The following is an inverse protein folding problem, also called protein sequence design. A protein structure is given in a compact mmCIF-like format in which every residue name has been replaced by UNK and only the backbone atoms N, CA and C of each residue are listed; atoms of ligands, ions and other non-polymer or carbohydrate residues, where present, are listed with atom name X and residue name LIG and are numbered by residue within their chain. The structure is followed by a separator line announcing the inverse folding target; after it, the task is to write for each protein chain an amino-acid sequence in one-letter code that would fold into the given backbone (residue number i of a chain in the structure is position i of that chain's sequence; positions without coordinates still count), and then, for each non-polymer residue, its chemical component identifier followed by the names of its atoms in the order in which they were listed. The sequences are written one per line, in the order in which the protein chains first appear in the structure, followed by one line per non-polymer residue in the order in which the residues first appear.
data_IF_787865661002
#
_entry.id   IF_787865661002
#
_cell.length_a   1.000
_cell.length_b   1.000
_cell.length_c   1.000
_cell.angle_alpha   90.00
_cell.angle_beta   90.00
_cell.angle_gamma   90.00
#
_symmetry.space_group_name_H-M   'P 1'
#
loop_
_entity.id
_entity.type
_entity.pdbx_description
1 polymer ?
#
# COMPACT_ATOMS: atom_id res chain seq x y z
N UNK A 1 -16.56 19.17 4.01
CA UNK A 1 -16.26 20.49 2.89
C UNK A 1 -14.85 21.45 3.73
N UNK A 2 -13.46 20.81 3.30
CA UNK A 2 -12.66 21.58 3.27
C UNK A 2 -11.46 22.39 2.39
N UNK A 3 -11.44 23.22 1.47
CA UNK A 3 -11.19 23.54 0.38
C UNK A 3 -9.47 23.36 0.71
N UNK A 4 -8.89 22.56 -0.46
CA UNK A 4 -7.60 22.74 -0.75
C UNK A 4 -7.15 23.99 -0.91
N UNK A 5 -5.77 24.86 -0.41
CA UNK A 5 -5.02 26.13 -0.50
C UNK A 5 -4.70 25.99 -1.75
N UNK A 6 -5.66 26.40 -3.37
CA UNK A 6 -4.64 26.93 -4.32
C UNK A 6 -3.58 27.95 -4.29
N UNK A 7 -2.97 27.65 -4.63
CA UNK A 7 -1.48 28.37 -5.36
C UNK A 7 -1.74 29.53 -5.67
N UNK A 8 -1.31 31.04 -4.89
CA UNK A 8 -1.49 32.32 -5.38
C UNK A 8 -0.66 32.75 -6.84
N UNK A 9 -0.96 33.12 -7.40
CA UNK A 9 -0.28 33.98 -9.14
C UNK A 9 0.62 34.77 -8.31
N UNK A 10 1.70 35.09 -7.92
CA UNK A 10 2.43 36.29 -7.43
C UNK A 10 2.70 37.14 -8.71
N UNK A 11 1.65 38.56 -8.22
CA UNK A 11 2.06 39.50 -9.84
C UNK A 11 3.26 40.32 -9.37
N UNK A 12 4.41 40.37 -10.73
CA UNK A 12 5.63 41.37 -10.38
C UNK A 12 5.14 42.86 -10.04
N UNK A 13 5.73 44.04 -9.46
CA UNK A 13 6.17 44.99 -9.58
C UNK A 13 6.48 45.49 -10.39
N UNK A 14 6.06 46.50 -11.33
CA UNK A 14 6.81 47.55 -12.25
C UNK A 14 8.09 48.30 -12.13
N UNK A 15 8.58 48.22 -12.69
CA UNK A 15 9.45 49.39 -12.46
C UNK A 15 9.38 50.98 -12.27
N UNK A 16 9.37 51.89 -11.58
CA UNK A 16 9.86 53.51 -11.86
C UNK A 16 10.95 54.04 -11.48
N UNK A 17 11.54 54.96 -11.86
CA UNK A 17 12.74 55.16 -11.69
C UNK A 17 13.16 56.55 -10.66
N UNK A 18 14.23 57.63 -10.52
CA UNK A 18 14.31 58.53 -10.16
C UNK A 18 14.85 59.03 -8.94
N UNK A 19 16.36 59.07 -9.51
CA UNK A 19 17.37 60.24 -8.81
C UNK A 19 17.34 60.53 -7.74
N UNK A 20 18.80 60.58 -7.08
CA UNK A 20 19.08 61.76 -6.39
C UNK A 20 20.61 61.45 -5.48
N UNK A 21 21.48 62.44 -5.72
CA UNK A 21 22.95 62.06 -5.04
C UNK A 21 22.70 62.41 -3.64
N UNK A 22 23.63 61.71 -2.88
CA UNK A 22 24.23 62.51 -1.67
C UNK A 22 25.88 61.56 -1.37
N UNK A 23 26.82 61.91 -1.28
CA UNK A 23 27.88 61.60 -0.40
C UNK A 23 28.19 61.70 1.16
N UNK A 24 28.17 60.80 2.14
CA UNK A 24 29.45 60.66 2.83
C UNK A 24 29.94 59.70 2.67
N UNK A 25 31.48 59.53 3.08
CA UNK A 25 32.45 58.77 3.98
C UNK A 25 31.74 58.12 5.37
N UNK A 26 32.21 56.96 5.38
CA UNK A 26 32.27 56.04 7.03
C UNK A 26 32.39 54.64 6.79
N UNK A 27 33.72 54.42 7.20
CA UNK A 27 34.73 52.95 7.09
C UNK A 27 34.26 52.43 8.15
N UNK A 28 33.89 51.23 8.34
CA UNK A 28 33.17 50.08 9.04
C UNK A 28 33.44 48.96 8.50
N UNK A 29 34.99 48.71 8.61
CA UNK A 29 35.66 47.01 8.44
C UNK A 29 34.82 45.80 8.91
N UNK A 30 34.31 45.32 7.72
CA UNK A 30 33.39 44.03 7.52
C UNK A 30 34.48 42.95 7.47
N UNK A 31 34.34 42.22 8.83
CA UNK A 31 34.32 41.05 9.19
C UNK A 31 33.98 39.95 8.27
N UNK A 32 34.53 39.18 7.85
CA UNK A 32 33.62 38.34 6.89
C UNK A 32 34.19 37.19 7.24
N UNK A 33 32.71 36.61 7.79
CA UNK A 33 32.43 35.32 8.00
C UNK A 33 32.62 34.47 7.46
N UNK A 34 33.27 33.61 7.26
CA UNK A 34 33.76 32.52 6.29
C UNK A 34 31.86 31.34 5.90
N UNK A 35 30.95 31.45 5.13
CA UNK A 35 30.25 31.06 4.90
C UNK A 35 30.17 29.68 4.94
N UNK A 36 29.29 28.66 5.80
CA UNK A 36 29.72 27.04 6.05
C UNK A 36 30.21 26.38 4.45
N UNK A 37 30.88 26.12 4.06
CA UNK A 37 31.47 24.75 2.98
C UNK A 37 30.08 24.01 2.77
N UNK A 38 28.92 23.84 2.16
CA UNK A 38 28.72 22.61 1.53
C UNK A 38 28.85 21.83 1.68
N UNK A 39 28.89 21.35 2.37
CA UNK A 39 29.31 19.12 2.73
C UNK A 39 28.94 19.09 1.06
N UNK A 40 29.70 18.86 -0.08
CA UNK A 40 29.61 17.55 -1.06
C UNK A 40 29.52 16.52 -0.40
N UNK A 41 28.26 16.02 -0.89
CA UNK A 41 27.61 14.72 -0.55
C UNK A 41 28.77 14.36 -2.02
N UNK A 42 29.30 13.26 -1.16
CA UNK A 42 30.37 12.26 -2.26
C UNK A 42 29.65 11.56 -3.18
N UNK A 43 29.77 12.43 -4.31
CA UNK A 43 29.11 11.16 -5.50
C UNK A 43 30.28 9.78 -5.10
N UNK A 44 29.70 8.69 -4.54
CA UNK A 44 30.24 7.50 -4.57
C UNK A 44 29.86 6.79 -5.51
N UNK A 45 31.10 6.91 -6.85
CA UNK A 45 30.37 6.65 -7.96
C UNK A 45 30.70 4.69 -8.35
N UNK A 46 31.41 4.39 -6.98
CA UNK A 46 31.71 3.06 -6.80
C UNK A 46 30.96 2.13 -6.25
N UNK A 47 29.84 3.02 -5.32
CA UNK A 47 28.54 2.16 -4.41
C UNK A 47 27.43 1.47 -5.24
N UNK A 48 27.52 0.58 -4.93
CA UNK A 48 26.31 -0.62 -5.70
C UNK A 48 24.99 0.08 -5.38
N UNK A 49 23.97 -0.23 -6.54
CA UNK A 49 22.52 0.28 -6.39
C UNK A 49 22.06 -0.72 -6.85
N UNK A 50 20.72 -0.89 -5.70
CA UNK A 50 19.54 -1.51 -6.11
C UNK A 50 18.50 -0.74 -6.45
N UNK A 51 17.67 -0.96 -8.07
CA UNK A 51 16.67 -0.25 -8.41
C UNK A 51 15.95 -1.19 -8.64
N UNK A 52 14.61 -0.74 -7.55
CA UNK A 52 12.99 -1.61 -7.65
C UNK A 52 12.58 -0.93 -8.64
N UNK A 53 11.83 -1.58 -10.35
CA UNK A 53 10.82 -0.46 -10.99
C UNK A 53 9.92 -0.85 -11.20
N UNK A 54 8.65 -0.28 -10.71
CA UNK A 54 7.25 -0.74 -11.45
C UNK A 54 7.37 -0.78 -12.86
N UNK A 55 6.22 -1.50 -13.32
CA UNK A 55 6.40 -2.02 -15.14
C UNK A 55 4.72 -2.30 -15.26
N UNK A 56 4.33 -1.82 -16.69
CA UNK A 56 2.72 -1.80 -16.64
C UNK A 56 1.54 -2.90 -16.30
N UNK A 57 0.97 -2.91 -15.80
CA UNK A 57 -0.15 -4.11 -15.61
C UNK A 57 -1.63 -4.25 -16.80
N UNK A 58 -0.67 -3.61 -17.58
CA UNK A 58 -1.77 -3.88 -19.00
C UNK A 58 -1.57 -2.82 -20.19
N UNK A 59 -1.66 -1.76 -19.71
CA UNK A 59 -1.28 -0.60 -21.03
C UNK A 59 0.26 -0.34 -20.42
N UNK A 60 0.60 -0.77 -21.63
CA UNK A 60 1.67 -0.36 -21.91
C UNK A 60 2.47 1.21 -21.85
N UNK A 61 1.56 1.56 -22.34
CA UNK A 61 1.62 3.64 -22.37
C UNK A 61 2.25 4.14 -20.45
N UNK A 62 1.19 2.89 -19.51
CA UNK A 62 1.67 3.15 -18.40
C UNK A 62 2.99 2.97 -17.65
N UNK A 63 3.77 2.52 -18.54
CA UNK A 63 5.22 2.43 -18.03
C UNK A 63 6.05 3.35 -17.82
N UNK A 64 6.54 3.86 -16.43
CA UNK A 64 7.50 4.82 -15.92
C UNK A 64 8.54 5.78 -16.70
N UNK A 65 8.46 6.61 -17.29
CA UNK A 65 9.11 7.26 -18.39
C UNK A 65 11.15 6.61 -18.43
N UNK A 66 11.25 6.75 -16.81
CA UNK A 66 12.58 6.00 -15.82
C UNK A 66 12.58 5.02 -16.27
N UNK A 67 11.62 3.65 -16.70
CA UNK A 67 12.18 2.54 -16.49
C UNK A 67 12.80 2.49 -17.94
N UNK A 68 12.62 3.00 -19.22
CA UNK A 68 13.80 3.04 -20.31
C UNK A 68 14.93 3.11 -19.86
N UNK A 69 14.90 4.00 -19.47
CA UNK A 69 16.99 4.39 -18.51
C UNK A 69 17.23 3.58 -17.57
N UNK A 70 17.22 3.12 -17.23
CA UNK A 70 17.48 2.06 -15.68
C UNK A 70 17.49 0.87 -16.75
N UNK A 71 16.67 0.20 -17.61
CA UNK A 71 16.86 -0.74 -17.98
C UNK A 71 17.74 -1.07 -19.57
N UNK A 72 18.42 0.57 -19.76
CA UNK A 72 19.66 0.69 -20.44
C UNK A 72 20.92 0.96 -19.54
N UNK A 73 20.94 1.28 -18.46
CA UNK A 73 22.17 1.63 -17.18
C UNK A 73 22.51 0.49 -16.71
N UNK A 74 21.25 -0.50 -16.19
CA UNK A 74 21.78 -1.22 -15.72
C UNK A 74 23.02 -2.00 -15.69
N UNK A 75 23.68 -2.96 -14.85
CA UNK A 75 24.73 -4.01 -14.75
C UNK A 75 24.45 -5.36 -15.21
N UNK A 76 23.12 -5.48 -14.29
CA UNK A 76 22.18 -6.43 -13.85
C UNK A 76 20.86 -5.98 -14.05
N UNK A 77 20.07 -6.71 -15.23
CA UNK A 77 18.87 -6.67 -15.30
C UNK A 77 18.10 -8.19 -14.32
N UNK A 78 17.59 -8.14 -13.12
CA UNK A 78 16.57 -9.06 -12.57
C UNK A 78 15.62 -9.17 -12.97
N UNK A 79 14.84 -10.27 -13.66
CA UNK A 79 13.15 -10.31 -14.02
C UNK A 79 12.70 -11.35 -13.65
N UNK A 80 11.43 -11.58 -13.19
CA UNK A 80 10.65 -12.29 -12.67
C UNK A 80 10.11 -13.82 -13.84
N UNK A 81 9.67 -13.06 -15.21
CA UNK A 81 9.86 -13.46 -16.35
C UNK A 81 10.79 -13.27 -17.55
N UNK A 82 11.64 -14.00 -17.78
CA UNK A 82 12.82 -13.11 -18.63
C UNK A 82 12.25 -12.66 -20.03
N UNK A 83 10.90 -13.70 -19.87
CA UNK A 83 10.12 -14.02 -22.02
C UNK A 83 9.20 -12.20 -21.91
N UNK A 84 8.89 -12.60 -20.67
CA UNK A 84 7.92 -10.87 -20.59
C UNK A 84 8.58 -9.60 -20.37
N UNK A 85 9.56 -9.66 -20.03
CA UNK A 85 10.49 -8.52 -20.24
C UNK A 85 11.20 -8.37 -21.33
N UNK A 86 11.32 -9.38 -22.34
CA UNK A 86 11.92 -9.18 -23.39
C UNK A 86 10.98 -8.35 -24.21
N UNK A 87 9.59 -9.34 -24.34
CA UNK A 87 7.95 -8.19 -25.03
C UNK A 87 7.68 -6.63 -24.17
N UNK A 88 7.95 -6.50 -22.94
CA UNK A 88 8.22 -5.22 -22.42
C UNK A 88 8.88 -4.10 -23.43
N UNK A 89 10.56 -4.88 -23.64
CA UNK A 89 11.53 -3.77 -23.68
C UNK A 89 11.45 -3.62 -25.23
N UNK A 90 10.69 -4.69 -25.99
CA UNK A 90 10.65 -4.47 -27.59
C UNK A 90 9.19 -3.62 -27.63
N UNK A 91 8.45 -3.71 -26.91
CA UNK A 91 7.18 -2.46 -26.99
C UNK A 91 7.47 -1.43 -26.50
N UNK A 92 8.48 -1.30 -25.56
CA UNK A 92 9.13 0.25 -25.54
C UNK A 92 10.06 0.82 -26.14
N UNK A 93 10.50 -0.27 -27.62
CA UNK A 93 11.85 0.18 -28.14
C UNK A 93 13.06 0.39 -27.07
N UNK A 94 13.91 -0.31 -26.11
CA UNK A 94 15.05 -0.45 -25.49
C UNK A 94 15.75 -1.50 -25.57
N UNK A 95 16.34 -1.19 -25.75
CA UNK A 95 17.78 -2.10 -25.27
C UNK A 95 18.13 -2.39 -24.12
N UNK A 96 18.41 -3.54 -23.78
CA UNK A 96 18.86 -3.97 -22.19
C UNK A 96 20.20 -3.77 -22.66
N UNK A 97 20.77 -2.51 -21.49
CA UNK A 97 22.10 -2.78 -21.32
C UNK A 97 23.30 -3.89 -20.93
N UNK A 98 22.69 -4.26 -19.96
CA UNK A 98 23.34 -5.17 -18.93
C UNK A 98 23.14 -6.60 -18.97
N UNK A 99 23.03 -7.65 -18.01
CA UNK A 99 23.13 -9.00 -17.72
C UNK A 99 21.65 -9.08 -17.79
N UNK A 100 20.83 -9.57 -18.08
CA UNK A 100 19.50 -10.13 -17.70
C UNK A 100 19.71 -11.77 -17.04
N UNK A 101 18.68 -11.51 -15.76
CA UNK A 101 18.83 -12.77 -14.95
C UNK A 101 17.41 -13.10 -14.70
N UNK A 102 16.94 -14.14 -14.57
CA UNK A 102 15.95 -14.73 -13.79
C UNK A 102 16.08 -14.88 -12.50
N UNK A 103 14.81 -14.29 -11.58
CA UNK A 103 14.55 -13.74 -10.38
C UNK A 103 13.36 -14.14 -9.67
N UNK A 104 12.39 -15.01 -9.47
CA UNK A 104 11.54 -15.81 -9.20
C UNK A 104 11.38 -16.28 -7.64
N UNK A 105 10.10 -16.37 -7.15
CA UNK A 105 9.63 -17.00 -6.27
C UNK A 105 10.73 -18.38 -6.16
N UNK A 106 10.46 -19.17 -6.82
CA UNK A 106 11.31 -20.34 -6.91
C UNK A 106 12.70 -20.17 -7.48
N UNK A 107 13.51 -19.26 -7.25
CA UNK A 107 14.96 -19.34 -7.58
C UNK A 107 15.59 -18.05 -6.32
N UNK A 108 14.94 -17.18 -5.84
CA UNK A 108 14.99 -16.16 -5.40
C UNK A 108 15.97 -16.40 -4.43
N UNK A 109 15.90 -17.30 -3.41
CA UNK A 109 17.19 -17.53 -2.49
C UNK A 109 18.28 -18.47 -2.69
N UNK A 110 18.30 -18.74 -3.59
CA UNK A 110 19.63 -19.00 -4.67
C UNK A 110 20.32 -17.83 -4.94
N UNK A 111 19.19 -16.86 -5.92
CA UNK A 111 20.04 -15.94 -6.57
C UNK A 111 20.53 -14.65 -5.66
N UNK A 112 19.33 -14.42 -5.15
CA UNK A 112 19.98 -13.03 -3.82
C UNK A 112 21.71 -13.54 -3.29
N UNK A 113 21.88 -14.38 -2.90
CA UNK A 113 23.33 -13.82 -2.87
C UNK A 113 24.06 -13.77 -3.52
N UNK A 114 24.18 -14.11 -5.03
CA UNK A 114 25.03 -13.60 -6.05
C UNK A 114 24.70 -11.74 -6.70
N UNK A 115 23.52 -12.04 -6.61
CA UNK A 115 22.96 -10.25 -6.80
C UNK A 115 23.15 -9.28 -5.42
N UNK A 116 23.19 -9.95 -4.29
CA UNK A 116 23.84 -8.95 -3.26
C UNK A 116 25.22 -8.90 -3.67
N UNK A 117 25.80 -9.92 -3.92
CA UNK A 117 27.39 -9.71 -3.85
C UNK A 117 28.14 -8.29 -4.77
N UNK A 118 27.12 -9.06 -6.57
CA UNK A 118 27.25 -7.99 -7.38
C UNK A 118 27.53 -6.09 -7.10
N UNK A 119 25.70 -6.49 -6.14
CA UNK A 119 25.81 -4.93 -5.49
C UNK A 119 27.27 -4.61 -4.27
N UNK A 120 27.37 -5.00 -3.82
CA UNK A 120 28.15 -4.69 -2.51
C UNK A 120 29.69 -4.29 -3.46
N UNK A 121 29.50 -5.37 -4.43
CA UNK A 121 31.08 -4.91 -5.61
C UNK A 121 30.80 -3.65 -6.95
N UNK A 122 29.44 -2.79 -5.87
CA UNK A 122 29.45 -1.74 -6.63
C UNK A 122 28.66 -1.65 -8.45
N UNK A 123 27.58 -2.87 -8.15
CA UNK A 123 26.89 -3.03 -9.27
C UNK A 123 25.22 -2.42 -9.35
N UNK A 124 24.95 -1.44 -10.13
CA UNK A 124 23.43 -1.20 -10.84
C UNK A 124 23.07 -2.46 -10.77
N UNK A 125 21.88 -3.08 -10.18
CA UNK A 125 20.79 -3.70 -10.28
C UNK A 125 19.40 -3.67 -10.19
N UNK A 126 18.98 -3.69 -11.47
CA UNK A 126 17.37 -3.71 -11.66
C UNK A 126 16.62 -4.65 -11.32
N UNK A 127 15.85 -4.94 -10.77
CA UNK A 127 14.98 -5.50 -10.47
C UNK A 127 13.54 -5.31 -10.86
N UNK A 128 12.88 -6.13 -11.77
CA UNK A 128 11.21 -5.56 -12.67
C UNK A 128 10.94 -6.84 -12.07
N UNK A 129 9.16 -6.76 -11.65
CA UNK A 129 8.56 -7.90 -11.97
C UNK A 129 7.73 -8.07 -13.12
N UNK A 130 6.57 -9.12 -12.94
CA UNK A 130 5.98 -9.57 -14.74
C UNK A 130 4.96 -8.15 -14.48
N UNK A 131 4.38 -7.67 -13.34
CA UNK A 131 3.43 -6.11 -13.59
C UNK A 131 3.45 -6.00 -12.60
N UNK A 132 3.58 -4.30 -12.30
CA UNK A 132 3.04 -3.54 -10.98
C UNK A 132 4.61 -3.71 -10.50
N UNK A 133 4.16 -3.17 -9.09
CA UNK A 133 5.82 -2.73 -8.17
C UNK A 133 6.41 -4.02 -7.94
N UNK A 134 7.47 -4.17 -7.76
CA UNK A 134 8.09 -5.78 -7.07
C UNK A 134 8.02 -5.48 -5.69
N UNK A 135 8.21 -6.57 -5.05
CA UNK A 135 8.29 -6.82 -3.52
C UNK A 135 6.83 -6.92 -3.09
N UNK A 136 5.59 -6.50 -3.71
CA UNK A 136 4.00 -7.03 -3.51
C UNK A 136 3.79 -7.95 -3.81
N UNK A 137 3.25 -9.16 -3.05
CA UNK A 137 2.60 -10.00 -4.08
C UNK A 137 3.53 -11.02 -4.97
N UNK A 138 4.88 -10.14 -5.46
CA UNK A 138 6.18 -10.34 -5.87
C UNK A 138 7.18 -10.53 -5.81
N UNK A 139 8.77 -11.47 -6.11
CA UNK A 139 9.84 -11.49 -5.25
C UNK A 139 10.34 -10.12 -5.64
N UNK A 140 11.45 -10.16 -4.47
CA UNK A 140 12.12 -8.72 -4.25
C UNK A 140 12.62 -8.53 -2.89
N UNK A 141 11.38 -8.83 -1.79
CA UNK A 141 11.57 -8.94 -0.42
C UNK A 141 13.29 -9.41 -0.21
N UNK A 142 13.75 -10.40 -0.44
CA UNK A 142 14.84 -11.24 0.09
C UNK A 142 16.11 -10.29 -0.60
N UNK A 143 15.92 -9.65 -1.83
CA UNK A 143 16.92 -8.84 -2.34
C UNK A 143 17.49 -7.61 -1.63
N UNK A 144 16.18 -6.86 -1.67
CA UNK A 144 16.26 -5.86 -0.68
C UNK A 144 16.45 -5.99 0.67
N UNK A 145 16.05 -6.66 1.45
CA UNK A 145 16.55 -7.30 2.84
C UNK A 145 18.39 -7.53 2.83
N UNK A 146 18.59 -8.02 1.82
CA UNK A 146 19.92 -8.24 1.74
C UNK A 146 21.07 -7.30 1.34
N UNK A 147 20.09 -6.18 0.20
CA UNK A 147 20.77 -5.05 0.27
C UNK A 147 21.10 -4.07 1.26
N UNK A 148 19.82 -4.11 2.11
CA UNK A 148 19.89 -3.25 3.06
C UNK A 148 20.79 -3.52 4.25
N UNK A 149 21.13 -4.81 4.43
CA UNK A 149 21.95 -5.77 5.20
C UNK A 149 23.44 -5.47 4.83
N UNK A 150 23.76 -5.22 3.51
CA UNK A 150 25.52 -4.67 3.06
C UNK A 150 25.35 -3.24 3.03
N UNK A 151 24.79 -2.29 3.25
CA UNK A 151 24.32 -0.67 3.20
C UNK A 151 24.44 -0.25 1.48
N UNK A 152 23.75 -1.28 0.60
CA UNK A 152 23.52 -1.52 -0.53
C UNK A 152 22.63 0.10 -0.50
N UNK A 153 22.58 1.33 -1.26
CA UNK A 153 21.92 1.83 -1.36
C UNK A 153 20.60 0.79 -2.30
N UNK A 154 18.97 1.25 -1.48
CA UNK A 154 17.98 1.08 -2.50
C UNK A 154 17.43 1.67 -3.07
N UNK A 155 16.96 2.23 -3.81
CA UNK A 155 15.69 3.23 -4.42
C UNK A 155 14.80 2.63 -5.68
N UNK A 156 13.54 3.28 -5.56
CA UNK A 156 12.46 3.13 -6.54
C UNK A 156 12.61 4.26 -8.18
N UNK A 157 11.89 3.18 -9.12
CA UNK A 157 11.28 4.10 -10.08
C UNK A 157 9.68 3.50 -9.77
N UNK A 158 8.44 4.73 -9.34
CA UNK A 158 7.61 4.62 -8.77
C UNK A 158 6.51 4.28 -10.24
N UNK A 159 5.79 3.47 -10.27
CA UNK A 159 4.70 2.79 -11.33
C UNK A 159 3.69 2.31 -10.88
N UNK A 160 3.18 1.54 -11.70
CA UNK A 160 1.83 1.01 -11.93
C UNK A 160 1.71 0.04 -10.52
N UNK A 161 0.49 -0.12 -10.04
CA UNK A 161 0.35 -1.07 -8.91
C UNK A 161 -1.25 -1.37 -8.99
N UNK A 162 -1.92 -2.23 -9.34
CA UNK A 162 -2.99 -2.93 -9.72
C UNK A 162 -4.06 -3.34 -8.05
N UNK A 163 -2.84 -2.60 -6.51
CA UNK A 163 -3.43 -2.61 -5.97
C UNK A 163 -3.95 -1.12 -5.58
N UNK A 164 -3.50 -0.11 -5.97
CA UNK A 164 -3.18 1.26 -5.64
C UNK A 164 -4.83 1.45 -6.47
N UNK A 165 -4.74 0.92 -7.91
CA UNK A 165 -5.15 1.14 -9.22
C UNK A 165 -7.04 0.58 -8.66
N UNK A 166 -7.05 -0.53 -8.28
CA UNK A 166 -8.48 -1.07 -7.38
C UNK A 166 -8.75 0.03 -6.94
N UNK A 167 -8.32 0.39 -5.57
CA UNK A 167 -8.87 0.82 -4.69
C UNK A 167 -9.22 2.82 -5.34
N UNK A 168 -8.18 2.99 -6.27
CA UNK A 168 -9.13 4.32 -6.91
C UNK A 168 -10.20 4.14 -8.08
N UNK A 169 -10.37 2.93 -8.25
CA UNK A 169 -11.32 3.45 -9.04
C UNK A 169 -12.73 2.10 -8.39
N UNK A 170 -12.30 1.63 -6.92
CA UNK A 170 -13.74 0.73 -6.51
C UNK A 170 -14.81 1.87 -6.18
N UNK A 171 -14.55 2.74 -6.17
CA UNK A 171 -15.98 3.84 -5.10
C UNK A 171 -15.88 3.06 -3.20
N UNK A 172 -15.27 2.52 -2.99
CA UNK A 172 -15.45 2.52 -1.71
C UNK A 172 -14.03 3.23 -0.72
N UNK A 173 -13.94 3.44 0.72
CA UNK A 173 -13.24 4.19 1.28
C UNK A 173 -12.17 3.69 1.39
N UNK A 174 -10.90 4.55 1.06
CA UNK A 174 -9.49 3.83 0.78
C UNK A 174 -8.47 4.74 1.82
N UNK A 175 -8.90 5.74 2.87
CA UNK A 175 -8.06 6.44 3.70
C UNK A 175 -7.53 5.48 3.99
N UNK A 176 -7.83 4.60 4.55
CA UNK A 176 -6.95 2.95 5.34
C UNK A 176 -7.56 2.05 4.75
N UNK A 177 -6.59 0.81 3.86
CA UNK A 177 -6.91 -0.25 3.80
C UNK A 177 -5.49 -1.43 4.02
N UNK A 178 -5.71 -2.28 4.29
CA UNK A 178 -5.07 -3.58 4.66
C UNK A 178 -5.07 -4.36 3.11
N UNK A 179 -3.83 -4.85 2.79
CA UNK A 179 -3.61 -5.31 1.56
C UNK A 179 -3.15 -7.12 1.92
N UNK A 180 -4.08 -8.12 1.83
CA UNK A 180 -4.27 -9.41 2.07
C UNK A 180 -3.67 -10.38 1.29
N UNK A 181 -3.59 -10.33 -0.57
CA UNK A 181 -3.23 -10.76 -1.31
C UNK A 181 -3.52 -11.90 -2.02
N UNK A 182 -3.23 -12.94 -2.50
CA UNK A 182 -4.06 -14.33 -2.24
C UNK A 182 -4.48 -15.09 -1.13
N UNK A 183 -5.48 -15.68 -1.22
CA UNK A 183 -6.07 -16.37 -0.39
C UNK A 183 -5.74 -17.75 -0.48
N UNK A 184 -5.69 -18.70 0.38
CA UNK A 184 -5.60 -20.08 0.39
C UNK A 184 -6.28 -20.74 -0.47
N UNK A 185 -5.72 -21.57 -1.08
CA UNK A 185 -6.70 -22.61 -2.02
C UNK A 185 -8.00 -24.04 -1.73
N UNK A 186 -7.62 -24.50 -0.65
CA UNK A 186 -8.90 -25.03 0.37
C UNK A 186 -9.83 -24.00 0.86
N UNK A 187 -11.02 -24.61 0.94
CA UNK A 187 -12.27 -23.61 0.97
C UNK A 187 -12.19 -24.19 2.71
N UNK A 188 -11.46 -24.57 3.72
CA UNK A 188 -11.58 -24.41 4.64
C UNK A 188 -10.30 -23.33 5.90
N UNK A 189 -9.33 -23.46 5.06
CA UNK A 189 -7.98 -22.48 5.36
C UNK A 189 -8.49 -20.94 4.58
N UNK A 190 -9.17 -21.13 3.62
CA UNK A 190 -9.43 -19.49 2.69
C UNK A 190 -11.03 -19.14 3.77
N UNK A 191 -12.06 -20.07 4.25
CA UNK A 191 -12.56 -19.44 5.51
C UNK A 191 -11.53 -19.01 6.79
N UNK A 192 -11.15 -19.64 6.77
CA UNK A 192 -10.54 -18.91 8.28
C UNK A 192 -9.50 -18.13 7.88
N UNK A 193 -8.86 -18.08 7.18
CA UNK A 193 -8.21 -16.81 6.79
C UNK A 193 -9.06 -15.43 6.97
N UNK A 194 -10.35 -15.65 6.21
CA UNK A 194 -11.45 -14.26 6.43
C UNK A 194 -11.66 -14.39 7.60
N UNK A 195 -12.09 -15.68 8.31
CA UNK A 195 -12.79 -15.07 9.53
C UNK A 195 -11.38 -13.93 10.71
N UNK A 196 -10.55 -14.35 10.41
CA UNK A 196 -9.82 -13.61 11.08
C UNK A 196 -9.71 -11.74 11.14
N UNK A 197 -10.19 -11.51 9.71
CA UNK A 197 -10.24 -10.22 8.80
C UNK A 197 -11.62 -9.72 9.29
N UNK A 198 -12.40 -10.74 9.38
CA UNK A 198 -13.82 -10.70 9.08
C UNK A 198 -14.32 -9.26 10.31
N UNK A 199 -13.82 -8.87 10.83
CA UNK A 199 -14.07 -7.42 11.76
C UNK A 199 -13.07 -6.46 12.15
N UNK A 200 -12.34 -6.40 10.86
CA UNK A 200 -11.59 -5.12 9.83
C UNK A 200 -12.36 -4.24 9.74
N UNK A 201 -11.97 -3.41 9.95
CA UNK A 201 -12.84 -1.94 9.82
C UNK A 201 -11.87 -0.79 8.19
N UNK A 202 -11.08 -1.49 7.93
CA UNK A 202 -10.25 -0.90 6.85
C UNK A 202 -10.92 -1.56 5.87
N UNK A 203 -10.54 -0.69 4.83
CA UNK A 203 -10.86 -2.18 3.18
C UNK A 203 -9.95 -3.04 3.12
N UNK A 204 -10.00 -3.57 2.64
CA UNK A 204 -9.43 -5.06 2.18
C UNK A 204 -9.34 -5.17 0.54
N UNK A 205 -7.99 -5.44 0.09
CA UNK A 205 -7.62 -5.55 -0.93
C UNK A 205 -7.03 -6.98 -0.84
N UNK A 206 -7.98 -7.67 -2.52
CA UNK A 206 -7.47 -9.18 -2.46
C UNK A 206 -7.26 -9.46 -4.02
N UNK A 207 -5.78 -10.24 -4.44
CA UNK A 207 -5.84 -11.26 -5.54
C UNK A 207 -6.40 -11.94 -6.01
N UNK A 208 -7.00 -12.50 -6.48
CA UNK A 208 -7.55 -13.75 -6.88
C UNK A 208 -7.48 -14.34 -8.56
N UNK A 209 -7.46 -15.49 -8.75
CA UNK A 209 -7.29 -15.92 -9.94
C UNK A 209 -9.00 -16.17 -10.39
N UNK A 210 -9.58 -16.04 -12.01
CA UNK A 210 -10.29 -16.21 -12.99
C UNK A 210 -11.29 -17.50 -12.48
N UNK A 211 -10.56 -18.34 -11.89
CA UNK A 211 -11.46 -19.88 -11.89
C UNK A 211 -11.29 -20.17 -10.61
N UNK A 212 -10.93 -19.07 -9.54
CA UNK A 212 -11.34 -19.26 -8.19
C UNK A 212 -12.49 -18.21 -7.88
N UNK A 213 -12.77 -16.93 -8.19
CA UNK A 213 -13.20 -15.93 -8.06
C UNK A 213 -14.99 -16.22 -7.25
N UNK A 214 -15.50 -16.77 -8.02
CA UNK A 214 -16.96 -17.19 -8.10
C UNK A 214 -16.79 -18.06 -6.46
N UNK A 215 -16.06 -19.06 -5.98
CA UNK A 215 -15.91 -19.65 -4.64
C UNK A 215 -15.23 -18.44 -3.47
N UNK A 216 -14.19 -17.94 -3.71
CA UNK A 216 -13.62 -16.47 -3.16
C UNK A 216 -14.61 -15.59 -2.81
N UNK A 217 -15.70 -15.31 -3.74
CA UNK A 217 -16.76 -14.21 -3.39
C UNK A 217 -17.46 -14.75 -2.63
N UNK A 218 -18.51 -16.30 -2.86
CA UNK A 218 -19.09 -17.03 -1.96
C UNK A 218 -18.54 -17.23 -0.46
N UNK A 219 -17.46 -17.73 -0.22
CA UNK A 219 -16.56 -17.55 1.11
C UNK A 219 -16.76 -15.94 1.58
N UNK A 220 -16.67 -15.13 1.09
CA UNK A 220 -16.37 -13.43 1.68
C UNK A 220 -17.87 -12.74 1.81
N UNK A 221 -18.83 -13.82 0.97
CA UNK A 221 -20.19 -13.16 1.58
C UNK A 221 -20.63 -14.00 2.91
N UNK A 222 -20.20 -15.11 3.04
CA UNK A 222 -20.52 -16.26 3.99
C UNK A 222 -19.66 -15.37 4.83
N UNK A 223 -18.34 -15.02 5.12
CA UNK A 223 -17.90 -14.56 6.25
C UNK A 223 -18.24 -13.03 6.88
N UNK A 224 -18.01 -12.35 5.69
CA UNK A 224 -18.43 -10.97 6.00
C UNK A 224 -20.00 -10.41 6.30
N UNK A 225 -20.50 -11.26 5.12
CA UNK A 225 -22.04 -10.95 5.37
C UNK A 225 -22.60 -10.39 3.83
N UNK A 226 -23.66 -11.19 3.74
CA UNK A 226 -24.07 -11.44 1.89
C UNK A 226 -24.28 -9.71 1.53
N UNK A 227 -24.62 -8.56 2.32
CA UNK A 227 -24.45 -7.20 1.93
C UNK A 227 -23.47 -6.26 2.16
N UNK A 228 -22.42 -7.09 1.89
CA UNK A 228 -20.93 -6.09 1.94
C UNK A 228 -20.62 -5.97 0.94
N UNK A 229 -20.68 -4.62 0.56
CA UNK A 229 -20.03 -3.92 -0.47
C UNK A 229 -18.58 -4.47 -0.97
N UNK A 230 -18.49 -4.78 -2.17
CA UNK A 230 -17.24 -4.84 -2.69
C UNK A 230 -17.18 -4.25 -4.27
N UNK A 231 -16.00 -4.34 -5.18
CA UNK A 231 -15.96 -3.96 -5.82
C UNK A 231 -15.22 -5.10 -6.10
N UNK A 232 -14.77 -5.54 -7.83
CA UNK A 232 -14.51 -6.54 -8.28
C UNK A 232 -13.76 -5.97 -9.44
N UNK A 233 -12.63 -5.85 -9.67
CA UNK A 233 -11.77 -4.95 -10.89
C UNK A 233 -11.14 -5.82 -11.58
N UNK A 234 -11.61 -6.46 -12.48
CA UNK A 234 -10.78 -7.16 -13.59
C UNK A 234 -10.16 -6.31 -15.27
N UNK A 235 -8.75 -6.91 -15.68
CA UNK A 235 -8.02 -6.90 -16.75
C UNK A 235 -7.98 -5.07 -16.53
N UNK A 236 -7.79 -4.81 -15.46
CA UNK A 236 -7.03 -3.18 -15.37
C UNK A 236 -6.16 -2.43 -15.85
N UNK A 237 -6.85 -1.45 -17.01
CA UNK A 237 -5.70 -0.74 -17.96
C UNK A 237 -6.06 -1.66 -19.00
N UNK A 238 -6.46 -2.92 -19.33
CA UNK A 238 -6.59 -3.72 -20.59
C UNK A 238 -7.54 -3.13 -21.61
N UNK A 239 -8.09 -3.89 -22.60
CA UNK A 239 -8.83 -3.52 -23.61
C UNK A 239 -10.45 -4.08 -22.85
N UNK A 240 -10.45 -4.95 -22.20
CA UNK A 240 -11.51 -5.59 -21.28
C UNK A 240 -11.40 -5.46 -19.73
N UNK A 241 -11.11 -3.83 -19.37
CA UNK A 241 -10.93 -3.69 -18.02
C UNK A 241 -12.67 -3.57 -17.86
N UNK A 242 -12.67 -4.01 -16.79
CA UNK A 242 -14.48 -3.82 -15.88
C UNK A 242 -14.16 -3.86 -14.48
N UNK A 243 -15.26 -2.83 -13.64
CA UNK A 243 -14.99 -2.91 -12.41
C UNK A 243 -16.61 -3.22 -12.27
N UNK A 244 -16.85 -4.16 -11.49
CA UNK A 244 -18.44 -4.80 -11.13
C UNK A 244 -18.03 -4.65 -10.00
N UNK A 245 -19.09 -3.50 -9.00
CA UNK A 245 -19.48 -3.15 -8.06
C UNK A 245 -20.97 -3.40 -7.48
N UNK A 246 -20.98 -3.93 -6.23
CA UNK A 246 -22.26 -4.51 -5.43
C UNK A 246 -21.85 -4.89 -4.21
N UNK A 247 -23.10 -5.72 -3.54
CA UNK A 247 -22.78 -6.63 -2.61
C UNK A 247 -22.34 -7.79 -2.61
N UNK A 248 -21.70 -8.05 -1.84
CA UNK A 248 -20.79 -9.61 -2.48
C UNK A 248 -21.76 -10.76 -2.99
N UNK A 249 -22.85 -10.89 -1.95
CA UNK A 249 -23.53 -11.80 -2.57
C UNK A 249 -24.32 -11.78 -4.17
N UNK A 250 -24.79 -10.11 -4.41
CA UNK A 250 -24.67 -10.03 -5.97
C UNK A 250 -23.38 -10.93 -6.85
N UNK A 251 -22.23 -10.05 -6.45
CA UNK A 251 -20.76 -10.26 -7.01
C UNK A 251 -20.49 -11.93 -7.24
N UNK A 252 -21.04 -12.79 -6.16
CA UNK A 252 -20.70 -14.27 -6.21
C UNK A 252 -21.35 -14.92 -7.31
N UNK A 253 -23.04 -14.05 -7.12
CA UNK A 253 -23.62 -14.95 -8.54
C UNK A 253 -23.18 -14.63 -9.97
N UNK A 254 -22.97 -13.22 -9.85
CA UNK A 254 -22.25 -12.48 -11.70
C UNK A 254 -20.90 -13.50 -11.84
N UNK A 255 -20.48 -13.68 -10.68
CA UNK A 255 -18.96 -14.91 -11.19
C UNK A 255 -19.50 -15.89 -11.36
N UNK A 256 -20.23 -16.32 -11.10
CA UNK A 256 -20.52 -17.83 -11.08
C UNK A 256 -21.30 -18.05 -12.78
N UNK A 257 -21.56 -17.08 -13.55
CA UNK A 257 -21.77 -16.87 -14.78
C UNK A 257 -19.82 -17.31 -15.72
N UNK A 258 -18.76 -17.04 -14.94
CA UNK A 258 -17.44 -16.83 -15.49
C UNK A 258 -17.09 -15.77 -15.79
N UNK A 259 -15.82 -15.33 -14.63
CA UNK A 259 -15.10 -14.35 -15.44
C UNK A 259 -13.55 -14.59 -15.67
N UNK A 260 -12.76 -13.99 -16.67
CA UNK A 260 -11.71 -14.26 -17.15
C UNK A 260 -11.07 -12.72 -17.05
N UNK A 261 -9.65 -13.04 -16.92
CA UNK A 261 -8.61 -11.83 -16.80
C UNK A 261 -7.92 -12.50 -15.09
N UNK A 262 -6.99 -11.49 -14.88
CA UNK A 262 -6.12 -10.77 -13.83
C UNK A 262 -7.20 -10.05 -13.29
N UNK A 263 -7.28 -10.21 -11.72
CA UNK A 263 -8.51 -10.00 -11.17
C UNK A 263 -8.10 -9.39 -9.40
N UNK A 264 -8.49 -8.25 -9.36
CA UNK A 264 -8.35 -7.75 -7.61
C UNK A 264 -9.78 -7.41 -7.42
N UNK A 265 -9.92 -7.35 -6.23
CA UNK A 265 -11.26 -7.49 -5.04
C UNK A 265 -10.94 -6.72 -4.15
N UNK A 266 -11.75 -5.79 -4.41
CA UNK A 266 -11.65 -4.32 -2.98
C UNK A 266 -13.18 -4.99 -2.18
N UNK A 267 -12.92 -4.67 -0.96
CA UNK A 267 -14.18 -5.34 -0.17
C UNK A 267 -13.87 -3.94 0.83
N UNK A 268 -15.16 -3.64 1.19
CA UNK A 268 -15.10 -2.31 2.30
C UNK A 268 -15.18 -2.86 3.84
N UNK A 269 -14.49 -2.28 4.30
CA UNK A 269 -14.06 -2.64 5.78
C UNK A 269 -15.89 -3.38 6.56
N UNK A 270 -15.16 -3.93 8.00
CA UNK A 270 -16.69 -4.05 8.92
C UNK A 270 -17.08 -2.71 9.25
N UNK A 271 -18.77 -2.50 9.01
CA UNK A 271 -19.29 -1.70 9.94
C UNK A 271 -19.20 -1.18 11.11
N UNK A 272 -18.91 -0.29 11.89
CA UNK A 272 -19.29 -0.04 12.87
C UNK A 272 -20.79 -0.63 13.86
N UNK A 273 -20.17 -1.66 15.04
CA UNK A 273 -20.94 -2.28 15.48
C UNK A 273 -22.09 -1.22 15.82
N UNK A 274 -23.13 -1.58 15.89
CA UNK A 274 -24.36 -1.03 15.91
C UNK A 274 -24.66 -1.29 17.43
N UNK A 275 -25.69 0.18 18.00
CA UNK A 275 -26.40 -0.49 19.04
C UNK A 275 -26.62 -1.87 19.26
N UNK A 276 -27.37 -2.38 18.72
CA UNK A 276 -27.89 -3.54 18.99
C UNK A 276 -27.22 -4.76 18.83
N UNK A 277 -25.58 -4.59 18.35
CA UNK A 277 -24.80 -5.79 17.84
C UNK A 277 -23.90 -5.80 19.25
N UNK A 278 -24.01 -4.82 20.53
CA UNK A 278 -23.17 -4.29 21.54
C UNK A 278 -23.75 -5.76 22.06
N UNK A 279 -23.26 -6.72 22.27
CA UNK A 279 -23.09 -7.71 23.95
C UNK A 279 -22.61 -7.21 25.08
N UNK A 280 -23.00 -7.67 26.40
CA UNK A 280 -22.54 -6.75 27.59
C UNK A 280 -21.04 -7.22 27.46
N UNK A 281 -20.37 -8.39 27.28
CA UNK A 281 -19.23 -8.64 27.07
C UNK A 281 -18.11 -7.55 26.33
N UNK A 282 -18.85 -7.24 25.11
CA UNK A 282 -18.44 -5.96 24.46
C UNK A 282 -18.34 -4.78 24.95
N UNK A 283 -19.01 -4.25 25.63
CA UNK A 283 -19.66 -3.08 26.57
C UNK A 283 -18.28 -3.05 27.92
N UNK A 284 -18.23 -4.45 28.22
CA UNK A 284 -17.35 -4.43 29.48
C UNK A 284 -16.10 -4.23 29.12
N UNK A 285 -15.53 -4.94 27.68
CA UNK A 285 -14.13 -4.71 27.53
C UNK A 285 -13.77 -3.39 27.18
N UNK A 286 -15.04 -2.86 26.43
CA UNK A 286 -14.63 -1.28 25.85
C UNK A 286 -14.50 0.08 27.06
N UNK A 287 -14.87 -0.33 28.71
CA UNK A 287 -14.62 0.22 29.56
C UNK A 287 -13.53 -0.15 30.04
N UNK A 288 -13.19 -1.55 30.19
CA UNK A 288 -11.64 -2.04 30.72
C UNK A 288 -10.65 -1.00 29.89
N UNK A 289 -10.27 -1.61 28.61
CA UNK A 289 -9.35 -0.17 27.52
C UNK A 289 -9.89 0.83 28.17
N UNK A 290 -10.24 1.57 28.54
CA UNK A 290 -10.47 3.11 29.22
C UNK A 290 -9.97 3.10 30.47
N UNK A 291 -10.15 2.29 31.25
CA UNK A 291 -9.97 2.54 32.49
C UNK A 291 -8.50 1.80 32.71
N UNK A 292 -7.38 1.31 31.75
CA UNK A 292 -6.64 0.76 31.83
C UNK A 292 -5.74 2.23 31.09
N UNK A 293 -6.31 3.06 30.33
CA UNK A 293 -5.77 4.50 29.37
C UNK A 293 -6.12 5.43 30.92
N UNK A 294 -6.62 4.76 31.54
CA UNK A 294 -6.84 5.93 33.42
C UNK A 294 -7.63 6.79 32.85
N UNK A 295 -8.69 6.91 32.28
CA UNK A 295 -9.79 7.12 32.56
C UNK A 295 -10.89 6.17 33.87
N UNK A 296 -11.47 7.26 34.32
CA UNK A 296 -12.51 6.93 35.83
C UNK A 296 -13.69 6.35 35.25
N UNK A 297 -13.52 4.78 35.70
CA UNK A 297 -14.55 4.04 35.75
C UNK A 297 -16.13 4.55 35.01
N UNK A 298 -16.36 5.72 36.07
CA UNK A 298 -17.80 6.39 35.55
C UNK A 298 -17.51 6.98 34.43
N UNK A 299 -16.66 7.70 33.85
CA UNK A 299 -16.23 8.83 32.72
C UNK A 299 -16.48 7.31 31.72
N UNK A 300 -15.76 6.29 32.42
CA UNK A 300 -15.45 5.46 30.70
C UNK A 300 -17.16 4.68 30.23
N UNK A 301 -17.36 3.95 31.47
CA UNK A 301 -19.04 3.91 31.52
C UNK A 301 -19.60 4.99 30.65
N UNK A 302 -19.43 6.11 30.76
CA UNK A 302 -20.25 7.58 29.97
C UNK A 302 -20.39 7.78 29.08
N UNK A 303 -18.81 7.17 28.56
CA UNK A 303 -18.12 7.40 26.94
C UNK A 303 -19.05 6.27 26.26
N UNK A 304 -18.58 5.12 26.84
CA UNK A 304 -19.15 3.51 26.19
C UNK A 304 -20.64 3.93 25.91
N UNK A 305 -21.42 4.45 26.96
CA UNK A 305 -22.77 4.31 26.69
C UNK A 305 -23.25 5.33 25.39
N UNK A 306 -22.45 6.74 25.41
CA UNK A 306 -22.68 7.42 24.16
C UNK A 306 -21.88 7.18 22.87
N UNK A 307 -21.18 6.53 22.66
CA UNK A 307 -20.70 5.75 21.30
C UNK A 307 -21.49 4.51 21.40
N UNK A 308 -21.90 3.75 21.74
CA UNK A 308 -23.06 2.60 21.70
C UNK A 308 -24.35 2.59 22.02
N UNK A 309 -24.48 4.18 22.13
CA UNK A 309 -26.03 4.73 21.99
C UNK A 309 -26.97 3.46 22.91
N UNK A 310 -26.10 3.04 23.69
CA UNK A 310 -27.12 2.45 24.73
C UNK A 310 -27.32 3.09 26.03
N UNK A 311 -28.64 3.59 27.14
CA UNK A 311 -28.67 3.63 28.07
C UNK A 311 -27.03 3.58 29.04
N UNK A 312 -26.78 4.61 29.86
CA UNK A 312 -25.60 4.50 31.01
C UNK A 312 -25.86 3.26 32.03
N UNK A 313 -26.99 2.80 32.37
CA UNK A 313 -27.61 1.69 33.21
C UNK A 313 -26.97 -0.07 32.79
N UNK A 314 -27.03 0.46 31.49
CA UNK A 314 -27.27 -1.04 31.04
C UNK A 314 -25.86 -1.25 30.73
N UNK A 315 -24.57 -0.39 30.44
CA UNK A 315 -23.34 -0.48 30.27
C UNK A 315 -22.91 -0.74 32.02
N UNK A 316 -23.50 0.01 32.79
CA UNK A 316 -23.47 -0.42 34.13
C UNK A 316 -23.58 -1.75 34.85
N UNK A 317 -24.81 -2.12 34.53
CA UNK A 317 -25.09 -3.36 34.86
C UNK A 317 -24.18 -4.37 34.43
N UNK A 318 -23.97 -4.49 32.95
CA UNK A 318 -22.89 -4.98 32.30
C UNK A 318 -21.36 -5.07 33.32
N UNK A 319 -21.05 -4.10 33.37
CA UNK A 319 -19.81 -4.41 34.45
C UNK A 319 -19.51 -4.66 35.56
N UNK A 320 -20.84 -4.30 36.62
CA UNK A 320 -21.15 -5.11 37.64
C UNK A 320 -21.20 -6.51 37.26
N UNK A 321 -21.81 -6.93 36.67
CA UNK A 321 -22.21 -8.55 36.62
C UNK A 321 -20.88 -9.18 36.21
N UNK A 322 -19.89 -8.35 35.12
CA UNK A 322 -18.77 -9.21 34.86
C UNK A 322 -17.67 -9.63 35.85
N UNK A 323 -17.61 -8.26 37.00
CA UNK A 323 -17.04 -8.24 38.32
C UNK A 323 -17.74 -8.81 39.43
N UNK A 324 -18.57 -9.35 39.16
CA UNK A 324 -19.40 -10.64 40.31
C UNK A 324 -19.17 -12.22 39.62
N UNK A 325 -18.67 -12.18 38.48
CA UNK A 325 -18.51 -13.62 37.50
C UNK A 325 -17.19 -13.83 38.04
N UNK A 326 -16.55 -12.73 37.77
CA UNK A 326 -14.39 -13.35 37.97
C UNK A 326 -14.58 -13.27 39.35
N UNK A 327 -15.69 -12.72 41.05
CA UNK A 327 -15.32 -13.00 41.88
C UNK A 327 -16.05 -14.08 42.60
N UNK A 328 -16.93 -14.75 41.36
CA UNK A 328 -17.47 -16.20 42.23
C UNK A 328 -16.53 -17.37 41.46
N UNK A 329 -15.79 -16.95 40.25
CA UNK A 329 -15.00 -18.13 39.66
C UNK A 329 -13.28 -17.94 40.34
N UNK A 330 -13.13 -17.52 41.52
CA UNK A 330 -12.06 -17.45 41.96
C UNK A 330 -11.81 -17.97 43.52
#
# INVERSE_FOLDING_TARGET
GEEWPGRGRGELPGRSGGGGAGRHHGGVTSETSPAPSGASVPSDASAGLLVLAGTPIGDVADAPPRLARELETADIVAAEDTRRLRRLTQALDVRVGGRIVSYFEGNESARTPELADALAGGARVLLVTDAGMPSVSDPGYRLVAAAVERDVRVTAVPGPSAVLTALAVSGLPVDRFCFEGFLPRKAGERRARLAEVAAERRTLVYFEAPHRIDDTLAAMAEVFGAERRAAVCRELTKTYEEVKRGPLAELATWAAEGVRGEITVVVEGAPEPGPADLDAAELVRRVRVREEAGERRKEAIAAVAAEAGVPKREVFDAVVAAKNAERNAG
#
